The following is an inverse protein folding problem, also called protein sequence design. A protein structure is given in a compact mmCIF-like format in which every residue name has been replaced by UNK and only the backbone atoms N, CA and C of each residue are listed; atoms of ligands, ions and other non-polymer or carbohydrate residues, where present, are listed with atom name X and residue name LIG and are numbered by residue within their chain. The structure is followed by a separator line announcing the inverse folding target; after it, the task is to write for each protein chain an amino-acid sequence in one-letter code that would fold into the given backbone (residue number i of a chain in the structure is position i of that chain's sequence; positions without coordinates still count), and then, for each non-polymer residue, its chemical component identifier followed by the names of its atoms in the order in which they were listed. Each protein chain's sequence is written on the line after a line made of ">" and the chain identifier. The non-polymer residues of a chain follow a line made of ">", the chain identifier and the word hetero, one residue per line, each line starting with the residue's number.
data_IF_391039608352
#
_entry.id   IF_391039608352
#
_cell.length_a   1.000
_cell.length_b   1.000
_cell.length_c   1.000
_cell.angle_alpha   90.00
_cell.angle_beta   90.00
_cell.angle_gamma   90.00
#
_symmetry.space_group_name_H-M   'P 1'
#
loop_
_entity.id
_entity.type
_entity.pdbx_description
1 polymer ?
#
# COMPACT_ATOMS: atom_id res chain seq x y z
N UNK A 1 5.40 2.77 -9.48
CA UNK A 1 5.26 2.87 -7.73
C UNK A 1 4.36 4.13 -7.93
N UNK A 2 3.02 3.91 -7.10
CA UNK A 2 2.18 5.11 -6.90
C UNK A 2 2.42 5.51 -5.62
N UNK A 3 3.11 6.98 -4.95
CA UNK A 3 2.66 7.49 -3.65
C UNK A 3 1.54 8.24 -3.93
N UNK A 4 0.88 8.36 -2.83
CA UNK A 4 0.07 9.97 -2.55
C UNK A 4 -0.38 9.90 -1.29
N UNK A 5 -0.65 11.17 -1.03
CA UNK A 5 -1.38 11.41 0.15
C UNK A 5 -2.75 11.51 -0.12
N UNK A 6 -3.32 11.11 1.21
CA UNK A 6 -5.11 11.47 1.24
C UNK A 6 -5.57 11.62 2.18
N UNK A 7 -6.23 13.08 2.51
CA UNK A 7 -7.02 13.84 3.63
C UNK A 7 -8.45 13.41 3.99
N UNK A 8 -8.83 13.77 5.06
CA UNK A 8 -10.21 13.32 5.15
C UNK A 8 -11.02 14.94 5.16
N UNK A 9 -12.15 15.05 5.47
CA UNK A 9 -12.94 13.74 5.72
C UNK A 9 -13.20 12.54 4.22
N UNK A 10 -13.62 11.10 4.52
CA UNK A 10 -14.11 10.38 3.21
C UNK A 10 -14.42 9.07 3.83
N UNK A 11 -15.73 8.93 3.83
CA UNK A 11 -16.31 8.02 4.59
C UNK A 11 -17.14 7.12 3.34
N UNK A 12 -17.07 5.97 2.79
CA UNK A 12 -16.82 5.42 2.11
C UNK A 12 -17.88 3.75 2.27
N UNK A 13 -18.52 3.11 1.82
CA UNK A 13 -19.32 1.53 1.38
C UNK A 13 -18.61 0.90 0.92
N UNK A 14 -17.94 1.42 -0.41
CA UNK A 14 -17.31 0.18 -1.23
C UNK A 14 -16.02 -0.31 -0.43
N UNK A 15 -15.74 -1.31 -1.13
CA UNK A 15 -14.11 -1.72 -0.91
C UNK A 15 -14.16 -2.42 -2.41
N UNK A 16 -12.78 -1.95 -2.16
CA UNK A 16 -11.37 -2.26 -3.14
C UNK A 16 -10.97 -3.24 -3.20
N UNK A 17 -10.32 -3.99 -4.58
CA UNK A 17 -9.97 -5.57 -4.48
C UNK A 17 -8.54 -5.10 -5.56
N UNK A 18 -7.59 -5.46 -5.00
CA UNK A 18 -6.66 -5.71 -5.98
C UNK A 18 -5.12 -6.72 -5.47
N UNK A 19 -4.82 -6.77 -7.00
CA UNK A 19 -3.82 -7.97 -6.98
C UNK A 19 -2.70 -7.46 -6.35
N UNK A 20 -2.46 -6.11 -6.01
CA UNK A 20 -1.30 -5.51 -5.43
C UNK A 20 -1.10 -5.77 -3.63
N UNK A 21 -0.06 -5.89 -2.64
CA UNK A 21 -0.24 -5.08 -1.42
C UNK A 21 -0.27 -3.71 -1.50
N UNK A 22 -0.99 -2.93 -0.21
CA UNK A 22 -1.15 -1.22 -0.10
C UNK A 22 -0.31 -1.17 1.09
N UNK A 23 0.87 -0.41 1.32
CA UNK A 23 1.22 0.57 2.73
C UNK A 23 0.77 1.15 3.27
N UNK A 24 0.14 1.28 4.03
CA UNK A 24 -0.54 2.69 4.73
C UNK A 24 0.67 3.03 5.85
N UNK A 25 0.41 4.42 5.84
CA UNK A 25 0.96 5.28 6.96
C UNK A 25 0.57 6.38 7.40
N UNK A 26 0.08 6.71 8.86
CA UNK A 26 -0.52 8.34 9.31
C UNK A 26 0.34 9.02 9.51
N UNK A 27 0.33 10.13 8.52
CA UNK A 27 1.15 11.42 8.95
C UNK A 27 0.58 11.88 10.47
N UNK A 28 -0.41 12.50 10.19
CA UNK A 28 -1.21 13.51 10.71
C UNK A 28 -2.82 12.38 11.20
N UNK A 29 -3.22 12.37 12.46
CA UNK A 29 -4.72 12.12 12.78
C UNK A 29 -4.54 10.68 12.66
N UNK A 30 -5.77 10.00 13.27
CA UNK A 30 -6.12 8.63 12.24
C UNK A 30 -6.96 7.97 11.73
N UNK A 31 -6.76 7.04 11.24
CA UNK A 31 -7.86 6.09 10.30
C UNK A 31 -8.15 5.22 10.78
N UNK A 32 -9.60 4.49 10.03
CA UNK A 32 -9.79 3.17 10.17
C UNK A 32 -10.02 2.24 8.92
N UNK A 33 -9.34 1.54 8.42
CA UNK A 33 -9.06 0.69 7.21
C UNK A 33 -9.89 -0.52 7.27
N UNK A 34 -11.68 -0.15 7.02
CA UNK A 34 -12.43 -1.73 7.40
C UNK A 34 -11.84 -3.04 5.88
N UNK A 35 -11.69 -4.55 6.54
CA UNK A 35 -11.50 -5.44 5.48
C UNK A 35 -12.51 -6.39 5.78
N UNK A 36 -11.97 -7.31 4.61
CA UNK A 36 -13.06 -8.51 5.12
C UNK A 36 -12.01 -10.01 5.06
N UNK A 37 -10.90 -9.86 6.23
CA UNK A 37 -10.43 -10.75 6.74
C UNK A 37 -11.41 -12.24 7.11
N UNK A 38 -10.43 -13.52 6.27
CA UNK A 38 -11.27 -14.31 6.39
C UNK A 38 -12.64 -14.90 6.31
N UNK A 39 -13.84 -13.85 5.11
CA UNK A 39 -15.00 -14.00 4.98
C UNK A 39 -15.79 -13.21 6.55
N UNK A 40 -15.25 -12.54 6.75
CA UNK A 40 -15.89 -11.34 7.98
C UNK A 40 -15.18 -10.05 8.28
N UNK A 41 -16.29 -9.21 8.70
CA UNK A 41 -15.92 -7.74 8.22
C UNK A 41 -15.13 -7.05 9.67
N UNK A 42 -13.76 -6.71 9.68
CA UNK A 42 -13.07 -5.87 10.29
C UNK A 42 -12.55 -4.60 10.46
N UNK A 43 -13.04 -4.36 11.13
CA UNK A 43 -12.06 -2.74 11.90
C UNK A 43 -10.58 -2.50 11.66
N UNK A 44 -9.78 -2.21 11.41
CA UNK A 44 -8.26 -2.25 11.70
C UNK A 44 -8.03 -0.41 11.89
N UNK A 45 -7.94 -0.11 12.76
CA UNK A 45 -7.72 1.49 13.56
C UNK A 45 -6.16 1.47 13.19
N UNK A 46 -6.08 2.53 12.22
CA UNK A 46 -4.61 2.90 12.13
C UNK A 46 -3.80 4.52 12.65
N UNK A 47 -3.32 4.33 13.60
CA UNK A 47 -3.21 5.60 14.24
C UNK A 47 -2.51 6.58 13.85
N UNK A 48 -2.03 8.20 14.39
CA UNK A 48 -1.11 8.81 13.70
C UNK A 48 0.53 8.50 14.18
N UNK A 49 1.35 8.24 13.48
CA UNK A 49 2.54 7.22 13.20
C UNK A 49 2.49 6.20 13.16
N UNK A 50 1.55 5.35 13.09
CA UNK A 50 1.60 3.96 12.89
C UNK A 50 1.84 3.36 11.13
N UNK A 51 2.48 2.57 10.91
CA UNK A 51 2.28 2.32 9.83
C UNK A 51 1.48 0.73 9.74
N UNK A 52 0.95 0.55 8.33
CA UNK A 52 -0.07 -1.03 8.07
C UNK A 52 0.64 -1.23 6.96
N UNK A 53 0.50 -2.88 6.54
CA UNK A 53 0.80 -3.36 5.11
C UNK A 53 -0.44 -4.41 4.94
N UNK A 54 -1.61 -3.80 4.22
CA UNK A 54 -2.64 -4.77 3.28
C UNK A 54 -1.59 -5.67 2.75
N UNK A 55 -2.02 -6.99 3.04
CA UNK A 55 -1.84 -8.41 1.68
C UNK A 55 -3.08 -8.18 0.22
N UNK A 56 -2.23 -8.76 -0.80
CA UNK A 56 -3.03 -8.32 -1.74
C UNK A 56 -4.42 -9.44 -2.01
N UNK A 57 -5.63 -9.02 -2.57
CA UNK A 57 -6.83 -9.83 -2.52
C UNK A 57 -7.31 -9.49 -1.00
N UNK A 58 -6.88 -8.83 -0.35
CA UNK A 58 -7.75 -8.40 0.82
C UNK A 58 -9.07 -7.38 0.75
N UNK A 59 -10.19 -7.30 0.67
CA UNK A 59 -11.23 -5.90 0.20
C UNK A 59 -11.33 -5.56 1.11
N UNK A 60 -10.88 -4.28 0.93
CA UNK A 60 -10.80 -3.12 2.34
C UNK A 60 -11.51 -1.58 1.79
N UNK A 61 -11.53 -1.05 2.81
CA UNK A 61 -12.60 0.23 2.51
C UNK A 61 -12.16 1.12 3.69
N UNK A 62 -11.03 2.21 3.20
CA UNK A 62 -10.33 3.21 4.13
C UNK A 62 -11.58 4.42 4.78
N UNK A 63 -11.40 4.78 5.92
CA UNK A 63 -12.01 5.30 6.50
C UNK A 63 -11.39 6.63 6.93
N UNK A 64 -11.86 7.79 6.73
CA UNK A 64 -10.61 8.69 7.24
C UNK A 64 -11.26 10.04 7.72
N UNK A 65 -11.09 10.15 8.87
CA UNK A 65 -11.43 11.61 9.48
C UNK A 65 -11.22 13.11 8.57
N UNK A 66 -12.14 13.89 9.35
CA UNK A 66 -11.74 15.52 9.00
C UNK A 66 -9.99 16.16 9.74
N UNK A 67 -9.41 16.41 8.87
CA UNK A 67 -8.00 17.09 9.16
C UNK A 67 -7.05 15.78 9.56
N UNK A 68 -7.00 15.04 8.88
CA UNK A 68 -6.13 14.05 8.98
C UNK A 68 -4.97 13.84 7.03
N UNK A 69 -4.05 13.19 7.28
CA UNK A 69 -3.35 13.28 6.49
C UNK A 69 -2.20 11.81 6.15
N UNK A 70 -2.34 10.24 5.36
CA UNK A 70 -2.15 9.87 5.28
C UNK A 70 -1.30 9.26 4.15
N UNK A 71 -0.06 8.73 3.55
CA UNK A 71 0.97 8.18 3.30
C UNK A 71 0.15 6.65 2.30
N UNK A 72 -0.16 6.89 1.32
CA UNK A 72 -0.44 5.27 0.83
C UNK A 72 0.58 4.90 -0.45
N UNK A 73 1.11 3.64 -0.31
CA UNK A 73 2.12 2.91 -1.33
C UNK A 73 1.64 1.88 -2.06
N UNK A 74 1.01 1.94 -3.03
CA UNK A 74 0.92 1.04 -4.36
C UNK A 74 1.53 0.54 -5.37
N UNK A 75 1.97 -0.25 -6.55
CA UNK A 75 2.45 -0.52 -7.37
C UNK A 75 1.69 -0.45 -8.74
N UNK A 76 2.18 0.21 -9.61
CA UNK A 76 1.04 -0.53 -11.15
C UNK A 76 0.88 -1.56 -10.92
N UNK A 77 -0.38 -1.59 -12.24
CA UNK A 77 -0.82 -3.01 -12.34
C UNK A 77 -0.19 -3.31 -13.28
N UNK A 78 -0.08 -4.89 -13.51
CA UNK A 78 0.67 -5.40 -15.29
C UNK A 78 -0.85 -5.75 -15.40
N UNK A 79 -0.71 -5.65 -17.01
CA UNK A 79 -1.59 -5.81 -17.88
C UNK A 79 -2.66 -6.96 -17.34
N UNK A 80 -2.32 -8.03 -17.11
CA UNK A 80 -3.02 -9.11 -16.55
C UNK A 80 -4.19 -8.80 -15.46
N UNK A 81 -3.65 -7.86 -14.86
CA UNK A 81 -4.09 -7.68 -13.30
C UNK A 81 -5.35 -7.04 -13.47
N UNK A 82 -6.76 -7.14 -12.19
CA UNK A 82 -7.66 -6.55 -12.47
C UNK A 82 -7.63 -5.80 -10.98
N UNK A 83 -8.73 -4.84 -10.67
CA UNK A 83 -9.01 -4.50 -9.56
C UNK A 83 -10.62 -4.82 -9.65
N UNK A 84 -11.27 -4.59 -8.58
CA UNK A 84 -12.53 -5.11 -8.39
C UNK A 84 -12.70 -3.54 -6.91
N UNK A 85 -13.87 -3.01 -7.29
CA UNK A 85 -15.28 -2.08 -6.59
C UNK A 85 -15.88 -2.84 -6.42
N UNK A 86 -16.37 -3.03 -5.33
CA UNK A 86 -17.20 -4.31 -4.44
C UNK A 86 -18.14 -3.44 -3.21
N UNK A 87 -19.46 -3.53 -3.42
CA UNK A 87 -20.29 -2.83 -2.41
C UNK A 87 -20.93 -4.52 -1.92
N UNK A 88 -21.21 -4.43 -0.39
CA UNK A 88 -21.80 -5.48 0.50
C UNK A 88 -23.26 -5.01 0.65
N UNK A 89 -24.02 -6.16 0.75
CA UNK A 89 -25.52 -6.24 1.79
C UNK A 89 -25.10 -6.08 2.63
N UNK A 90 -26.24 -5.18 3.12
CA UNK A 90 -25.36 -4.41 5.02
C UNK A 90 -25.59 -5.44 5.93
N UNK A 91 -24.67 -5.66 6.68
CA UNK A 91 -24.48 -6.01 7.78
C UNK A 91 -24.05 -7.98 7.59
N UNK A 92 -23.38 -8.50 6.09
CA UNK A 92 -22.87 -8.96 5.56
C UNK A 92 -22.07 -9.19 4.98
N UNK A 93 -21.34 -10.34 4.49
CA UNK A 93 -20.25 -10.32 3.57
C UNK A 93 -20.63 -10.63 2.76
N UNK A 94 -21.84 -10.87 1.72
CA UNK A 94 -22.65 -10.97 0.37
C UNK A 94 -22.62 -9.80 -0.49
N UNK A 95 -22.11 -10.11 -1.69
CA UNK A 95 -21.96 -9.38 -2.14
C UNK A 95 -23.27 -8.14 -3.14
N UNK A 96 -23.42 -7.17 -3.08
CA UNK A 96 -24.62 -6.47 -3.51
C UNK A 96 -24.29 -6.08 -4.76
N UNK A 97 -23.06 -5.65 -5.40
CA UNK A 97 -22.78 -5.05 -6.14
C UNK A 97 -20.91 -5.07 -6.68
N UNK A 98 -20.93 -5.49 -7.71
CA UNK A 98 -19.38 -5.72 -8.24
C UNK A 98 -18.96 -5.07 -9.42
N UNK A 99 -18.07 -4.18 -9.59
CA UNK A 99 -17.46 -3.82 -10.86
C UNK A 99 -15.95 -4.37 -11.02
N UNK A 100 -15.44 -4.95 -12.19
CA UNK A 100 -14.04 -5.62 -12.29
C UNK A 100 -13.26 -4.82 -13.54
N UNK A 101 -12.41 -4.15 -13.45
CA UNK A 101 -11.34 -3.24 -14.29
C UNK A 101 -10.10 -3.43 -14.25
N UNK A 102 -9.03 -2.94 -15.46
CA UNK A 102 -7.68 -3.12 -15.48
C UNK A 102 -7.58 -1.39 -14.60
N UNK A 103 -6.94 -1.20 -13.70
CA UNK A 103 -6.57 -0.25 -13.26
C UNK A 103 -5.29 0.04 -13.87
N UNK A 104 -5.45 1.58 -14.41
CA UNK A 104 -4.30 2.73 -14.86
C UNK A 104 -4.28 3.22 -14.02
N UNK A 105 -5.82 4.13 -13.66
CA UNK A 105 -5.17 5.70 -12.67
C UNK A 105 -6.94 5.31 -11.50
N UNK A 106 -6.39 4.99 -10.54
CA UNK A 106 -7.51 4.50 -9.51
C UNK A 106 -7.99 5.83 -9.54
N UNK A 107 -7.77 7.29 -9.44
CA UNK A 107 -8.19 8.29 -8.64
C UNK A 107 -9.36 8.75 -9.92
N UNK A 108 -9.07 9.01 -11.02
CA UNK A 108 -9.96 9.03 -12.32
C UNK A 108 -10.86 8.15 -12.36
N UNK A 109 -10.27 6.85 -12.32
CA UNK A 109 -11.13 5.77 -12.75
C UNK A 109 -12.64 5.32 -11.82
N UNK A 110 -12.27 5.49 -10.60
CA UNK A 110 -13.17 5.05 -9.63
C UNK A 110 -14.34 6.06 -9.21
N UNK A 111 -14.15 7.37 -9.49
CA UNK A 111 -15.71 8.31 -9.45
C UNK A 111 -16.60 7.93 -10.31
N UNK A 112 -16.00 8.21 -11.54
CA UNK A 112 -17.74 7.05 -12.25
C UNK A 112 -18.18 5.58 -11.79
N UNK A 113 -17.26 4.50 -11.74
CA UNK A 113 -18.26 3.45 -10.99
C UNK A 113 -18.69 3.54 -9.54
N UNK A 114 -18.53 4.72 -8.74
CA UNK A 114 -19.26 4.88 -7.88
C UNK A 114 -20.38 5.49 -8.16
N UNK A 115 -20.79 6.53 -8.80
CA UNK A 115 -21.91 7.35 -9.90
C UNK A 115 -22.94 5.73 -10.59
N UNK A 116 -21.94 5.36 -10.91
CA UNK A 116 -23.06 4.09 -11.76
C UNK A 116 -23.48 3.35 -10.67
N UNK A 117 -22.99 2.85 -9.25
CA UNK A 117 -23.54 2.04 -8.45
C UNK A 117 -24.86 3.09 -7.91
N UNK A 118 -23.86 4.38 -7.28
CA UNK A 118 -25.64 5.06 -6.80
C UNK A 118 -26.57 5.54 -7.91
N UNK A 119 -26.43 4.80 -8.57
CA UNK A 119 -27.56 5.40 -9.72
C UNK A 119 -28.57 3.88 -9.59
N UNK A 120 -27.78 2.71 -9.27
CA UNK A 120 -28.11 1.60 -10.17
C UNK A 120 -29.80 1.31 -9.21
N UNK A 121 -30.20 -0.11 -9.59
CA UNK A 121 -31.09 -0.96 -8.54
C UNK A 121 -30.62 -1.39 -7.26
N UNK A 122 -29.46 -1.58 -7.31
CA UNK A 122 -29.07 -2.35 -5.98
C UNK A 122 -28.80 -1.60 -5.10
N UNK A 123 -28.30 -0.53 -5.45
CA UNK A 123 -28.62 0.77 -4.63
C UNK A 123 -29.78 1.25 -3.97
N UNK A 124 -30.78 1.39 -4.72
CA UNK A 124 -32.02 1.81 -4.77
C UNK A 124 -32.71 0.45 -3.37
N UNK A 125 -32.52 -0.76 -3.57
CA UNK A 125 -33.14 -2.00 -2.78
C UNK A 125 -32.95 -2.53 -2.14
N UNK A 126 -31.55 -2.16 -2.39
CA UNK A 126 -30.35 -3.01 -1.24
C UNK A 126 -30.45 -4.56 -1.27
N UNK A 127 -30.73 -5.11 -2.78
CA UNK A 127 -30.54 -6.19 -3.14
C UNK A 127 -30.43 -6.44 -4.44
N UNK A 128 -28.74 -7.90 -4.86
CA UNK A 128 -28.15 -8.06 -5.59
C UNK A 128 -29.17 -8.38 -6.96
N UNK A 129 -29.06 -8.12 -8.25
CA UNK A 129 -29.79 -8.61 -9.20
C UNK A 129 -29.10 -10.10 -10.09
N UNK A 130 -29.67 -10.83 -10.05
CA UNK A 130 -29.39 -11.64 -10.55
C UNK A 130 -28.69 -11.85 -11.97
N UNK A 131 -27.37 -12.73 -12.06
CA UNK A 131 -25.91 -12.49 -12.42
C UNK A 131 -25.49 -11.27 -13.07
N UNK A 132 -25.35 -10.35 -11.93
CA UNK A 132 -24.71 -9.58 -12.21
C UNK A 132 -23.41 -9.89 -11.04
N UNK A 133 -23.58 -10.32 -10.37
CA UNK A 133 -22.39 -10.94 -9.28
C UNK A 133 -21.71 -12.19 -9.84
N UNK A 134 -20.47 -12.14 -10.42
CA UNK A 134 -20.11 -13.29 -10.64
C UNK A 134 -19.68 -14.33 -10.25
N UNK A 135 -20.08 -15.31 -10.83
CA UNK A 135 -20.02 -16.86 -10.20
C UNK A 135 -18.59 -17.27 -10.03
N UNK A 136 -17.09 -16.55 -11.09
CA UNK A 136 -16.24 -16.95 -10.75
C UNK A 136 -15.49 -15.32 -11.33
N UNK A 137 -15.17 -14.29 -10.11
CA UNK A 137 -14.53 -13.34 -10.07
C UNK A 137 -13.12 -13.36 -10.51
N UNK A 138 -12.65 -12.30 -11.88
CA UNK A 138 -11.57 -11.98 -12.07
C UNK A 138 -10.43 -12.22 -11.21
N UNK A 139 -10.51 -11.70 -9.73
CA UNK A 139 -9.40 -12.04 -8.67
C UNK A 139 -9.93 -12.72 -7.65
N UNK A 140 -8.99 -13.96 -7.30
CA UNK A 140 -9.31 -14.79 -6.21
C UNK A 140 -9.37 -13.91 -4.74
N UNK A 141 -9.67 -13.95 -4.08
CA UNK A 141 -10.27 -13.23 -2.89
C UNK A 141 -8.93 -13.82 -1.31
N UNK A 142 -8.45 -13.19 -0.89
CA UNK A 142 -7.56 -13.98 0.26
C UNK A 142 -8.15 -14.21 0.78
N UNK A 143 -8.78 -15.22 1.46
CA UNK A 143 -9.99 -15.85 2.64
C UNK A 143 -8.86 -17.02 3.83
N UNK A 144 -7.90 -16.78 3.78
CA UNK A 144 -7.11 -17.31 4.76
C UNK A 144 -6.01 -16.49 5.94
N UNK A 145 -5.58 -15.22 5.10
CA UNK A 145 -4.40 -14.35 6.01
C UNK A 145 -4.90 -14.07 6.86
N UNK A 146 -4.54 -14.19 8.10
CA UNK A 146 -4.82 -13.17 9.60
C UNK A 146 -3.86 -11.82 8.94
N UNK A 147 -3.92 -10.68 9.04
CA UNK A 147 -3.75 -9.45 8.95
C UNK A 147 -2.74 -9.00 10.15
N UNK A 148 -1.63 -8.86 9.80
CA UNK A 148 -0.77 -8.18 11.10
C UNK A 148 -1.52 -6.63 11.61
N UNK A 149 -1.26 -6.59 13.04
CA UNK A 149 -1.95 -5.39 13.67
C UNK A 149 -0.90 -4.24 13.22
N UNK A 150 -1.36 -2.79 12.99
CA UNK A 150 -0.81 -1.67 12.92
C UNK A 150 0.08 -1.48 13.86
N UNK A 151 1.50 -0.92 14.01
CA UNK A 151 2.64 -0.65 15.08
C UNK A 151 2.83 0.95 14.76
N UNK A 152 3.38 1.11 15.58
CA UNK A 152 4.46 2.63 15.63
C UNK A 152 5.71 2.16 14.61
N UNK A 153 5.72 3.20 13.46
CA UNK A 153 7.07 3.04 12.66
C UNK A 153 7.70 3.49 13.71
N UNK A 154 8.04 4.98 14.35
CA UNK A 154 9.19 5.24 15.38
C UNK A 154 9.41 4.43 16.30
N UNK A 155 8.48 3.38 16.74
CA UNK A 155 8.75 2.77 17.92
C UNK A 155 9.34 1.54 17.61
N UNK A 156 9.35 1.39 16.66
CA UNK A 156 9.44 -0.15 15.67
C UNK A 156 10.92 0.15 15.43
N UNK A 157 11.27 1.28 14.65
CA UNK A 157 12.93 2.16 14.60
C UNK A 157 13.36 2.06 15.98
N UNK A 158 13.04 2.78 16.85
CA UNK A 158 14.00 2.54 18.63
C UNK A 158 14.07 1.25 18.90
N UNK A 159 12.91 0.59 18.33
CA UNK A 159 13.41 -0.97 19.29
C UNK A 159 14.76 -1.74 18.20
N UNK A 160 14.70 -1.53 17.36
CA UNK A 160 15.45 -2.24 15.94
C UNK A 160 16.65 -1.35 15.82
N UNK A 161 17.30 -0.19 16.52
CA UNK A 161 17.98 0.57 16.08
C UNK A 161 19.59 -0.01 16.04
N UNK A 162 19.77 -0.68 16.92
CA UNK A 162 21.24 -1.23 17.01
C UNK A 162 21.45 -2.24 16.05
N UNK A 163 20.45 -3.22 16.06
CA UNK A 163 20.39 -3.93 14.52
C UNK A 163 20.59 -3.01 13.22
N UNK A 164 19.98 -2.08 13.04
CA UNK A 164 19.82 -1.45 12.02
C UNK A 164 21.85 -0.53 11.95
N UNK A 165 21.92 -0.08 13.00
CA UNK A 165 23.12 0.44 13.37
C UNK A 165 24.41 -0.73 12.71
N UNK A 166 24.39 -2.20 13.43
CA UNK A 166 25.61 -3.52 12.91
C UNK A 166 25.63 -3.72 11.28
N UNK A 167 23.74 -4.06 10.83
CA UNK A 167 23.75 -4.33 9.81
C UNK A 167 23.80 -3.03 8.51
N UNK A 168 23.64 -2.22 9.04
CA UNK A 168 23.35 -1.29 8.17
C UNK A 168 21.56 -0.84 7.55
N UNK A 169 20.84 -2.22 7.77
CA UNK A 169 19.39 -1.75 7.29
C UNK A 169 19.17 -3.00 8.11
N UNK A 170 17.51 -2.84 8.22
CA UNK A 170 16.39 -4.01 8.42
C UNK A 170 15.48 -3.74 8.04
N UNK A 171 14.73 -4.66 7.12
CA UNK A 171 13.00 -5.25 6.64
C UNK A 171 12.03 -5.18 7.81
N UNK A 172 11.35 -4.26 7.26
CA UNK A 172 10.03 -4.08 8.23
C UNK A 172 9.28 -5.32 8.45
N UNK A 173 8.74 -6.10 7.52
CA UNK A 173 7.84 -6.74 7.47
C UNK A 173 8.60 -8.46 7.07
N UNK A 174 9.68 -8.49 7.11
CA UNK A 174 10.57 -9.34 6.62
C UNK A 174 10.21 -9.51 5.16
N UNK A 175 11.03 -11.14 4.91
CA UNK A 175 10.89 -11.52 3.43
C UNK A 175 9.02 -12.01 2.93
N UNK A 176 7.90 -12.25 3.94
CA UNK A 176 6.72 -12.71 4.05
C UNK A 176 5.94 -12.16 2.69
N UNK A 177 6.15 -11.34 2.62
CA UNK A 177 5.21 -9.70 1.96
C UNK A 177 6.15 -9.70 0.12
N UNK A 178 5.29 -9.35 -0.93
CA UNK A 178 5.90 -8.96 -2.01
C UNK A 178 6.10 -7.31 -1.84
N UNK A 179 5.76 -6.43 -1.01
CA UNK A 179 6.45 -4.73 -0.87
C UNK A 179 7.66 -5.15 0.30
N UNK A 180 8.42 -5.06 -0.22
CA UNK A 180 9.74 -4.92 0.35
C UNK A 180 9.64 -3.69 0.84
N UNK A 181 9.93 -2.98 2.38
CA UNK A 181 9.76 -2.35 3.22
C UNK A 181 11.18 -1.93 4.16
N UNK A 182 12.22 -1.34 3.77
CA UNK A 182 13.74 -1.26 4.67
C UNK A 182 13.73 -0.01 5.28
N UNK A 183 14.06 0.01 6.56
CA UNK A 183 14.80 1.49 7.19
C UNK A 183 16.34 0.57 6.97
N UNK A 184 17.13 2.14 6.72
CA UNK A 184 18.32 1.90 6.31
C UNK A 184 18.90 3.18 7.56
N UNK A 185 20.44 2.79 8.32
CA UNK A 185 21.09 3.67 9.21
C UNK A 185 21.74 4.19 8.46
N UNK A 186 22.82 4.80 9.30
CA UNK A 186 24.41 5.13 9.11
C UNK A 186 25.05 4.32 8.12
N UNK A 187 25.99 4.78 7.12
CA UNK A 187 26.96 3.76 5.97
C UNK A 187 26.68 4.21 4.54
N UNK A 188 27.69 3.21 3.93
CA UNK A 188 27.23 3.00 2.28
C UNK A 188 26.60 2.13 1.34
N UNK A 189 25.03 2.16 1.37
CA UNK A 189 24.66 1.22 0.98
C UNK A 189 24.29 1.23 -0.61
N UNK A 190 24.02 0.04 -1.06
CA UNK A 190 23.70 -0.08 -2.81
C UNK A 190 22.36 -0.27 -2.66
N UNK A 191 21.78 -0.16 -3.64
CA UNK A 191 20.11 -0.85 -4.33
C UNK A 191 19.70 -0.36 -5.85
N UNK A 192 18.80 -0.81 -5.79
CA UNK A 192 18.23 -0.73 -7.57
C UNK A 192 17.26 -2.37 -7.19
N UNK A 193 16.07 -1.82 -8.24
CA UNK A 193 15.41 -2.72 -8.87
C UNK A 193 15.07 -2.96 -10.12
N UNK A 194 15.06 -3.96 -11.17
CA UNK A 194 15.17 -3.92 -12.39
C UNK A 194 13.57 -3.58 -12.84
N UNK A 195 12.66 -4.73 -11.96
CA UNK A 195 10.70 -4.39 -12.52
C UNK A 195 10.08 -3.28 -11.89
N UNK A 196 10.76 -2.92 -10.60
CA UNK A 196 10.32 -1.72 -9.51
C UNK A 196 11.06 -0.55 -9.70
N UNK A 197 10.21 0.32 -9.58
CA UNK A 197 10.27 2.06 -9.15
C UNK A 197 11.04 1.51 -7.28
N UNK A 198 11.72 2.48 -7.12
CA UNK A 198 11.76 2.83 -5.40
C UNK A 198 11.77 4.01 -4.80
N UNK A 199 10.51 3.90 -4.23
CA UNK A 199 10.65 5.44 -3.21
C UNK A 199 11.41 5.10 -2.21
N UNK A 200 12.07 6.02 -1.40
CA UNK A 200 12.54 6.56 -0.46
C UNK A 200 12.59 7.69 0.24
N UNK A 201 12.20 7.85 1.36
CA UNK A 201 12.20 8.59 2.42
C UNK A 201 13.05 9.21 3.43
N UNK A 202 13.83 10.47 3.27
CA UNK A 202 14.65 10.78 4.63
C UNK A 202 14.08 10.51 6.03
N UNK A 203 13.38 10.10 6.40
CA UNK A 203 12.95 10.30 8.14
C UNK A 203 13.73 11.05 8.79
N UNK A 204 15.08 10.73 9.38
CA UNK A 204 16.24 11.80 10.16
C UNK A 204 17.06 12.10 9.50
N UNK A 205 17.70 13.06 9.73
CA UNK A 205 19.36 13.51 8.87
C UNK A 205 19.09 13.71 8.14
N UNK A 206 20.55 13.51 7.34
CA UNK A 206 20.67 13.12 5.79
C UNK A 206 21.37 12.33 5.03
N UNK A 207 21.27 11.74 3.73
CA UNK A 207 21.40 10.95 2.69
C UNK A 207 22.26 11.59 1.64
N UNK A 208 23.10 11.30 1.51
CA UNK A 208 23.53 11.72 -0.11
C UNK A 208 23.29 10.28 -1.60
N UNK A 209 22.41 10.51 -2.06
CA UNK A 209 21.98 9.43 -3.18
C UNK A 209 22.90 9.72 -4.97
N UNK A 210 23.88 8.54 -5.01
CA UNK A 210 23.61 8.76 -6.37
C UNK A 210 23.08 7.91 -7.32
N UNK A 211 22.48 8.39 -8.30
CA UNK A 211 22.12 7.35 -9.32
C UNK A 211 22.24 7.50 -10.80
N UNK A 212 22.46 5.97 -11.07
CA UNK A 212 22.57 5.78 -12.89
C UNK A 212 24.54 5.46 -12.72
N UNK A 213 24.34 4.84 -14.18
CA UNK A 213 25.77 5.16 -14.52
C UNK A 213 26.40 5.89 -15.36
N UNK A 214 25.14 6.19 -16.63
CA UNK A 214 26.16 7.29 -17.88
C UNK A 214 25.71 8.19 -17.59
N UNK A 215 25.11 8.87 -16.65
CA UNK A 215 24.83 10.47 -16.37
C UNK A 215 24.76 10.28 -14.51
N UNK A 216 25.50 10.35 -13.71
CA UNK A 216 25.82 9.88 -12.33
C UNK A 216 25.03 11.71 -11.28
N UNK A 217 23.69 11.45 -11.08
CA UNK A 217 22.82 12.38 -10.51
C UNK A 217 22.97 12.45 -8.89
N UNK A 218 24.06 12.95 -8.84
CA UNK A 218 23.85 13.37 -7.14
C UNK A 218 23.46 13.98 -6.24
N UNK A 219 22.19 13.39 -5.48
CA UNK A 219 21.15 14.37 -4.90
C UNK A 219 21.57 14.39 -3.71
N UNK A 220 21.16 14.94 -2.78
CA UNK A 220 21.39 15.39 -1.51
C UNK A 220 19.62 15.33 -0.45
N UNK A 221 19.34 14.39 0.07
CA UNK A 221 17.73 14.28 0.62
C UNK A 221 17.98 14.39 1.97
N UNK A 222 17.17 15.53 2.71
CA UNK A 222 17.36 15.80 4.14
C UNK A 222 16.28 15.52 4.61
N UNK A 223 15.45 15.73 5.76
CA UNK A 223 14.58 14.93 6.53
C UNK A 223 13.03 15.82 6.19
N UNK A 224 12.72 14.47 6.02
CA UNK A 224 10.99 15.07 5.10
C UNK A 224 11.11 15.16 3.34
N UNK A 225 12.21 14.73 3.43
CA UNK A 225 12.33 14.67 1.59
C UNK A 225 12.16 13.46 1.31
N UNK A 226 11.66 12.81 0.00
CA UNK A 226 11.37 11.95 -0.61
C UNK A 226 11.95 11.94 -2.11
N UNK A 227 12.05 10.45 -2.64
CA UNK A 227 12.60 10.41 -3.68
C UNK A 227 12.03 9.33 -4.66
N UNK A 228 11.79 9.52 -5.82
CA UNK A 228 11.80 7.73 -6.71
C UNK A 228 12.89 8.01 -7.32
N UNK A 229 13.38 6.43 -6.90
CA UNK A 229 14.38 6.05 -8.06
C UNK A 229 13.82 5.32 -9.10
N UNK A 230 13.77 5.34 -10.44
CA UNK A 230 13.72 4.65 -11.46
C UNK A 230 13.69 2.90 -11.50
N UNK A 231 12.60 2.33 -12.12
CA UNK A 231 12.99 0.49 -12.21
C UNK A 231 14.26 0.44 -12.92
N UNK A 232 15.14 -0.52 -13.27
CA UNK A 232 16.10 -0.74 -14.26
C UNK A 232 17.07 0.49 -13.64
N UNK A 233 17.37 0.86 -12.52
CA UNK A 233 18.51 2.02 -12.17
C UNK A 233 18.83 1.19 -10.66
N UNK A 234 20.37 1.27 -10.85
CA UNK A 234 21.22 1.03 -9.48
C UNK A 234 21.44 2.62 -9.09
N UNK A 235 21.18 2.98 -7.80
CA UNK A 235 22.30 3.42 -6.81
C UNK A 235 22.98 3.46 -5.33
N UNK A 236 23.93 4.39 -5.13
CA UNK A 236 24.60 4.10 -4.00
C UNK A 236 23.73 5.14 -3.30
N UNK A 237 24.13 4.94 -2.04
CA UNK A 237 23.98 5.75 -0.84
C UNK A 237 24.81 6.06 0.14
N UNK A 238 25.37 7.35 0.25
CA UNK A 238 26.36 7.52 1.64
C UNK A 238 25.21 8.25 2.38
N UNK A 239 25.16 7.35 3.68
CA UNK A 239 24.12 7.98 4.75
C UNK A 239 24.64 8.56 6.07
N UNK A 240 24.10 9.95 6.18
CA UNK A 240 24.69 10.77 7.08
C UNK A 240 24.76 9.76 8.60
N UNK A 241 26.05 10.43 9.52
CA UNK A 241 25.57 9.56 11.11
C UNK A 241 24.39 10.31 12.23
N UNK A 242 23.84 9.27 12.41
CA UNK A 242 22.36 9.44 12.85
C UNK A 242 21.18 9.37 12.29
N UNK A 243 21.29 9.16 10.61
CA UNK A 243 20.64 9.61 9.60
C UNK A 243 19.33 8.06 9.80
N UNK A 244 17.98 8.27 9.46
CA UNK A 244 17.40 7.08 8.96
C UNK A 244 16.94 7.28 8.09
N UNK A 245 16.42 6.32 6.92
CA UNK A 245 15.74 6.91 5.72
C UNK A 245 15.30 5.30 5.55
N UNK A 246 13.62 5.88 4.74
CA UNK A 246 13.21 4.54 3.97
C UNK A 246 13.20 3.96 2.98
N UNK A 247 13.18 3.05 2.37
CA UNK A 247 13.54 2.63 1.33
C UNK A 247 12.16 1.48 0.72
N UNK A 248 11.51 1.75 -0.19
CA UNK A 248 9.88 1.26 -0.64
C UNK A 248 9.66 0.65 -1.83
N UNK A 249 10.05 -0.58 -2.07
CA UNK A 249 9.03 -1.04 -3.29
C UNK A 249 8.62 -2.44 -3.74
N UNK A 250 7.83 -2.48 -4.63
CA UNK A 250 7.21 -3.62 -4.95
C UNK A 250 7.22 -4.80 -6.19
N UNK A 251 8.37 -5.39 -6.00
CA UNK A 251 8.49 -6.02 -7.44
C UNK A 251 7.81 -7.11 -7.98
N UNK A 252 6.98 -6.65 -9.10
CA UNK A 252 5.89 -7.25 -9.48
C UNK A 252 6.54 -9.36 -9.94
N UNK A 253 7.48 -9.68 -10.25
CA UNK A 253 7.98 -11.03 -10.08
C UNK A 253 8.13 -11.19 -8.95
N UNK A 254 8.17 -10.94 -7.27
CA UNK A 254 7.82 -11.64 -6.23
C UNK A 254 6.04 -11.52 -5.87
N UNK A 255 5.31 -11.62 -6.72
CA UNK A 255 3.93 -11.18 -6.65
C UNK A 255 3.59 -13.21 -5.57
N UNK A 256 2.63 -12.78 -4.98
CA UNK A 256 2.43 -13.90 -4.11
C UNK A 256 0.95 -14.21 -4.31
N UNK A 257 1.18 -15.51 -5.25
CA UNK A 257 -0.49 -15.94 -5.41
C UNK A 257 -1.13 -16.44 -4.76
N UNK A 258 -2.41 -15.95 -4.53
CA UNK A 258 -3.38 -16.54 -3.76
C UNK A 258 -3.78 -17.54 -3.93
N UNK A 259 -3.74 -18.87 -3.29
CA UNK A 259 -4.08 -20.55 -3.94
C UNK A 259 -5.73 -20.64 -4.24
N UNK A 260 -6.13 -21.00 -5.31
CA UNK A 260 -7.38 -21.30 -5.82
C UNK A 260 -7.29 -22.77 -4.95
N UNK A 261 -8.20 -22.82 -4.35
CA UNK A 261 -8.68 -23.91 -3.67
C UNK A 261 -9.60 -24.92 -4.91
#
# INVERSE_FOLDING_TARGET
>A
MKSFFVGGPNQRKDYHIEEGEEFFFMEKGDMCLKIVERGKHKDIPIKEGECFLLPACIPHSPQRKENTVGLVLERERSEDEKDGLRYYIDGTTESLYEVWFHCVDLGTQLGPLIKEYFASEQYKTGKPIPGTIPENPPVTLDTETEVEAPFSLQGWIDEHQEEIQEKGFKKVFGDKYQFEIAVYGPGDHVGGCEAAEIWTWQLKGSSEIVVGQEKVKKIELTERQCMLIPKDTKYTVKQGKDSVRLACFQDPRKKILVKKD
#
